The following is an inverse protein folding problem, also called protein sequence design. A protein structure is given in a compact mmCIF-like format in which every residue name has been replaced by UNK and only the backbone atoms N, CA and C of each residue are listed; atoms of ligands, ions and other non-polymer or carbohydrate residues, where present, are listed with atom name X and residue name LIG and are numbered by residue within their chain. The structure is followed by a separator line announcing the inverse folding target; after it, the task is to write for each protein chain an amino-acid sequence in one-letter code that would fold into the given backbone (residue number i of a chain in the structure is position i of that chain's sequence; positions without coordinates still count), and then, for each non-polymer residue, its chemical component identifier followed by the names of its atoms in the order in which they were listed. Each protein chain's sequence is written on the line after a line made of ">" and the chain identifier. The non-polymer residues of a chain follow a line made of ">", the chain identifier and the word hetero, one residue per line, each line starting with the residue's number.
data_IF_084200775192
#
_entry.id   IF_084200775192
#
_cell.length_a   1.000
_cell.length_b   1.000
_cell.length_c   1.000
_cell.angle_alpha   90.00
_cell.angle_beta   90.00
_cell.angle_gamma   90.00
#
_symmetry.space_group_name_H-M   'P 1'
#
loop_
_entity.id
_entity.type
_entity.pdbx_description
1 polymer ?
#
# COMPACT_ATOMS: atom_id res chain seq x y z
N UNK A 1 31.71 -27.92 -9.71
CA UNK A 1 31.87 -26.05 -9.72
C UNK A 1 30.18 -26.01 -9.47
N UNK A 2 29.93 -26.11 -8.11
CA UNK A 2 28.81 -27.05 -7.06
C UNK A 2 28.17 -25.40 -6.69
N UNK A 3 27.72 -24.50 -7.25
CA UNK A 3 26.70 -23.33 -7.03
C UNK A 3 25.71 -24.43 -6.12
N UNK A 4 25.85 -24.35 -5.21
CA UNK A 4 24.88 -24.51 -4.36
C UNK A 4 24.83 -23.67 -3.35
N UNK A 5 23.04 -22.83 -3.85
CA UNK A 5 22.56 -22.06 -3.03
C UNK A 5 22.47 -22.44 -1.68
N UNK A 6 23.30 -21.35 -0.64
CA UNK A 6 23.33 -21.06 0.57
C UNK A 6 21.66 -21.56 1.21
N UNK A 7 20.80 -21.38 0.77
CA UNK A 7 19.37 -21.45 1.23
C UNK A 7 18.98 -23.15 1.16
N UNK A 8 19.50 -24.29 0.55
CA UNK A 8 18.56 -25.69 0.16
C UNK A 8 17.63 -25.47 -1.05
N UNK A 9 17.13 -24.00 -1.66
CA UNK A 9 16.45 -24.20 -2.43
C UNK A 9 17.10 -23.76 -4.08
N UNK A 10 16.07 -24.34 -4.68
CA UNK A 10 16.63 -24.09 -6.39
C UNK A 10 16.52 -22.59 -6.70
N UNK A 11 17.61 -21.99 -7.30
CA UNK A 11 17.93 -20.86 -7.53
C UNK A 11 16.35 -19.54 -8.08
N UNK A 12 15.25 -20.36 -8.69
CA UNK A 12 13.98 -19.88 -8.92
C UNK A 12 13.36 -20.15 -7.76
N UNK A 13 12.98 -20.52 -6.81
CA UNK A 13 12.09 -20.68 -5.61
C UNK A 13 12.83 -19.68 -5.08
N UNK A 14 14.22 -19.52 -4.12
CA UNK A 14 15.05 -18.61 -4.12
C UNK A 14 14.71 -17.12 -4.12
N UNK A 15 14.23 -17.09 -5.55
CA UNK A 15 13.51 -15.48 -6.16
C UNK A 15 12.37 -15.05 -5.77
N UNK A 16 11.39 -16.68 -6.23
CA UNK A 16 9.94 -16.21 -5.11
C UNK A 16 9.74 -15.73 -3.75
N UNK A 17 10.85 -16.68 -2.61
CA UNK A 17 11.20 -16.68 -1.76
C UNK A 17 11.03 -15.17 -1.54
N UNK A 18 12.23 -14.73 -1.93
CA UNK A 18 12.92 -12.72 -1.36
C UNK A 18 11.80 -12.01 -2.13
N UNK A 19 11.54 -12.48 -3.54
CA UNK A 19 10.00 -11.31 -4.02
C UNK A 19 8.96 -11.52 -2.69
N UNK A 20 8.55 -13.00 -2.01
CA UNK A 20 7.63 -12.57 -1.16
C UNK A 20 7.81 -11.68 0.48
N UNK A 21 9.43 -12.09 0.40
CA UNK A 21 9.80 -11.16 1.77
C UNK A 21 9.70 -9.61 1.85
N UNK A 22 10.28 -9.43 0.56
CA UNK A 22 10.01 -8.14 0.29
C UNK A 22 8.45 -7.61 0.05
N UNK A 23 8.11 -8.31 -0.73
CA UNK A 23 6.18 -8.27 -0.24
C UNK A 23 5.65 -7.61 0.89
N UNK A 24 6.11 -8.92 1.59
CA UNK A 24 5.81 -8.85 3.22
C UNK A 24 6.12 -7.19 3.43
N UNK A 25 7.12 -7.14 3.42
CA UNK A 25 7.89 -5.99 4.39
C UNK A 25 7.39 -4.48 3.56
N UNK A 26 7.34 -4.69 2.39
CA UNK A 26 5.89 -3.02 1.71
C UNK A 26 4.93 -3.22 2.18
N UNK A 27 4.27 -4.36 2.29
CA UNK A 27 2.95 -4.62 2.79
C UNK A 27 2.97 -3.46 4.40
N UNK A 28 3.93 -4.11 5.35
CA UNK A 28 3.75 -3.38 6.46
C UNK A 28 4.20 -2.42 6.39
N UNK A 29 5.37 -1.46 5.38
CA UNK A 29 5.18 -0.48 4.92
C UNK A 29 3.81 0.59 4.94
N UNK A 30 2.73 -0.03 3.90
CA UNK A 30 1.54 0.56 4.05
C UNK A 30 0.49 0.64 4.66
N UNK A 31 0.94 -0.64 5.81
CA UNK A 31 0.02 -0.58 6.85
C UNK A 31 0.01 0.84 7.61
N UNK A 32 1.50 0.83 8.38
CA UNK A 32 2.10 2.09 9.22
C UNK A 32 1.67 3.44 8.27
N UNK A 33 1.33 3.52 7.23
CA UNK A 33 1.50 4.67 6.30
C UNK A 33 -0.13 5.14 6.97
N UNK A 34 -1.14 3.74 6.62
CA UNK A 34 -2.30 4.08 6.83
C UNK A 34 -2.91 4.20 8.21
N UNK A 35 -2.00 3.63 9.10
CA UNK A 35 -1.88 3.61 10.45
C UNK A 35 -1.84 5.28 10.64
N UNK A 36 -0.44 5.79 10.36
CA UNK A 36 -0.41 7.12 10.72
C UNK A 36 -1.55 7.99 9.94
N UNK A 37 -2.42 7.62 9.10
CA UNK A 37 -3.05 8.92 8.45
C UNK A 37 -4.52 8.77 9.29
N UNK A 38 -4.98 7.75 9.93
CA UNK A 38 -5.48 7.59 10.90
C UNK A 38 -5.55 7.71 11.92
N UNK A 39 -4.26 8.03 12.79
CA UNK A 39 -4.04 8.44 13.67
C UNK A 39 -3.86 10.39 13.79
N UNK A 40 -3.80 10.92 12.42
CA UNK A 40 -3.32 12.66 12.18
C UNK A 40 -4.26 12.89 11.01
N UNK A 41 -4.33 12.99 9.98
CA UNK A 41 -4.97 13.59 9.69
C UNK A 41 -6.51 12.77 9.43
N UNK A 42 -6.90 12.16 9.82
CA UNK A 42 -7.98 11.32 9.76
C UNK A 42 -8.23 11.37 10.81
N UNK A 43 -7.64 11.78 12.14
CA UNK A 43 -7.97 11.23 13.50
C UNK A 43 -9.66 12.25 13.92
N UNK A 44 -10.28 11.35 14.30
CA UNK A 44 -11.90 11.47 14.39
C UNK A 44 -12.89 11.19 13.48
N UNK A 45 -12.29 10.71 12.25
CA UNK A 45 -13.24 10.70 11.29
C UNK A 45 -12.88 8.97 10.83
N UNK A 46 -13.95 8.10 10.65
CA UNK A 46 -14.60 6.64 11.19
C UNK A 46 -13.54 5.65 11.59
N UNK A 47 -12.36 5.71 11.41
CA UNK A 47 -11.86 4.52 12.11
C UNK A 47 -10.92 5.18 13.59
N UNK A 48 -11.52 4.91 14.41
CA UNK A 48 -11.08 6.08 16.18
C UNK A 48 -10.05 5.29 16.16
N UNK A 49 -9.60 3.62 16.31
CA UNK A 49 -8.85 2.89 17.27
C UNK A 49 -8.05 2.26 16.30
N UNK A 50 -6.79 1.48 16.49
CA UNK A 50 -5.41 0.40 16.09
C UNK A 50 -6.83 -0.90 15.98
N UNK A 51 -7.46 -1.17 16.59
CA UNK A 51 -8.63 -2.24 16.62
C UNK A 51 -9.55 -2.38 15.29
N UNK A 52 -9.97 -1.13 15.02
CA UNK A 52 -10.64 -1.11 14.10
C UNK A 52 -9.87 -0.55 12.88
N UNK A 53 -8.40 -0.69 12.40
CA UNK A 53 -8.18 -1.11 11.35
C UNK A 53 -7.57 -2.20 11.32
N UNK A 54 -6.67 -2.98 12.60
CA UNK A 54 -7.08 -4.59 12.48
C UNK A 54 -8.32 -5.14 11.99
N UNK A 55 -9.39 -4.57 12.32
CA UNK A 55 -10.43 -5.14 11.69
C UNK A 55 -10.71 -5.33 10.03
N UNK A 56 -10.43 -3.81 9.85
CA UNK A 56 -9.89 -3.59 8.14
C UNK A 56 -9.08 -4.44 7.36
N UNK A 57 -8.23 -4.48 7.86
CA UNK A 57 -6.64 -5.18 7.93
C UNK A 57 -7.26 -7.06 7.68
N UNK A 58 -7.26 -7.29 8.99
CA UNK A 58 -7.95 -8.71 8.77
C UNK A 58 -9.10 -8.99 8.11
N UNK A 59 -9.97 -8.64 7.84
CA UNK A 59 -11.60 -9.09 7.23
C UNK A 59 -11.64 -8.06 6.21
N UNK A 60 -11.13 -7.39 5.86
CA UNK A 60 -11.49 -6.59 4.87
C UNK A 60 -12.61 -6.11 4.32
N UNK A 61 -13.16 -5.48 5.53
CA UNK A 61 -14.52 -5.03 5.59
C UNK A 61 -14.67 -3.66 4.67
N UNK A 62 -15.48 -4.22 3.79
CA UNK A 62 -16.20 -3.48 2.54
C UNK A 62 -16.71 -1.92 3.67
N UNK A 63 -17.51 -2.11 4.58
CA UNK A 63 -17.97 -1.05 4.83
C UNK A 63 -16.97 -0.31 5.47
N UNK A 64 -15.96 -0.55 6.11
CA UNK A 64 -15.31 0.41 6.71
C UNK A 64 -13.97 0.72 5.71
N UNK A 65 -13.74 -0.29 4.81
CA UNK A 65 -13.08 0.50 3.26
C UNK A 65 -13.72 1.89 3.01
N UNK A 66 -15.29 1.77 2.18
CA UNK A 66 -15.80 2.91 2.38
C UNK A 66 -15.93 3.81 2.77
N UNK A 67 -15.54 4.19 4.24
CA UNK A 67 -15.68 4.71 5.39
C UNK A 67 -14.64 5.69 5.08
N UNK A 68 -12.91 5.31 4.83
CA UNK A 68 -11.89 5.59 4.90
C UNK A 68 -12.02 6.25 3.39
N UNK A 69 -12.34 5.77 2.30
CA UNK A 69 -12.60 6.28 1.33
C UNK A 69 -13.11 7.84 1.32
N UNK A 70 -14.16 7.59 2.31
CA UNK A 70 -15.14 9.00 1.90
C UNK A 70 -14.52 9.98 2.37
N UNK A 71 -13.50 9.78 3.79
CA UNK A 71 -12.68 10.73 4.63
C UNK A 71 -11.26 11.12 3.72
N UNK A 72 -10.95 10.01 3.05
CA UNK A 72 -9.80 10.94 1.98
C UNK A 72 -10.37 11.63 1.03
N UNK A 73 -11.35 11.41 0.67
CA UNK A 73 -11.79 12.15 -0.93
C UNK A 73 -12.17 13.75 -0.10
N UNK A 74 -13.02 13.82 1.08
CA UNK A 74 -13.15 14.86 1.86
C UNK A 74 -11.92 15.81 2.15
N UNK A 75 -10.50 15.59 1.94
CA UNK A 75 -9.45 15.69 2.14
C UNK A 75 -8.42 16.25 1.28
N UNK A 76 -8.63 14.95 -0.25
CA UNK A 76 -7.84 14.90 -1.33
C UNK A 76 -8.78 14.70 -2.76
N UNK A 77 -8.29 15.26 -3.51
CA UNK A 77 -8.68 14.77 -4.74
C UNK A 77 -8.08 13.07 -5.43
N UNK A 78 -8.90 12.22 -5.11
CA UNK A 78 -8.43 11.12 -5.32
C UNK A 78 -8.49 10.62 -6.92
N UNK A 79 -7.39 9.61 -7.63
CA UNK A 79 -8.13 9.76 -8.80
C UNK A 79 -9.11 7.82 -8.59
N UNK A 80 -10.24 8.36 -9.36
CA UNK A 80 -10.86 7.58 -9.76
C UNK A 80 -10.94 5.94 -9.32
N UNK A 81 -9.42 5.77 -9.86
CA UNK A 81 -8.92 4.06 -9.77
C UNK A 81 -8.86 3.54 -8.56
N UNK A 82 -8.20 5.00 -7.59
CA UNK A 82 -8.11 4.80 -6.30
C UNK A 82 -9.05 3.41 -5.65
N UNK A 83 -10.08 3.47 -5.03
CA UNK A 83 -10.88 2.93 -4.59
C UNK A 83 -10.68 0.77 -5.10
N UNK A 84 -10.46 0.79 -6.27
CA UNK A 84 -10.36 -0.48 -6.61
C UNK A 84 -8.60 -0.94 -6.63
N UNK A 85 -7.63 0.05 -6.35
CA UNK A 85 -6.41 -0.11 -5.79
C UNK A 85 -6.42 -0.46 -4.70
N UNK A 86 -6.63 0.51 -3.55
CA UNK A 86 -6.71 0.15 -2.28
C UNK A 86 -7.34 -1.27 -1.89
N UNK A 87 -9.05 -1.56 -2.87
CA UNK A 87 -9.52 -2.85 -2.78
C UNK A 87 -8.45 -4.28 -3.10
N UNK A 88 -8.00 -4.22 -4.10
CA UNK A 88 -6.91 -4.71 -4.36
C UNK A 88 -5.91 -5.23 -3.78
N UNK A 89 -5.20 -4.16 -2.80
CA UNK A 89 -4.06 -4.24 -2.30
C UNK A 89 -4.03 -5.31 -0.90
N UNK A 90 -5.22 -4.46 -0.10
CA UNK A 90 -6.14 -5.17 1.02
C UNK A 90 -6.64 -6.55 0.77
N UNK A 91 -7.17 -7.06 -0.53
CA UNK A 91 -7.80 -8.36 -0.61
C UNK A 91 -6.16 -9.35 -0.82
N UNK A 92 -5.08 -8.74 -1.53
CA UNK A 92 -3.53 -9.66 -1.92
C UNK A 92 -3.10 -9.62 -0.99
N UNK A 93 -2.74 -8.67 0.17
CA UNK A 93 -2.29 -9.00 1.62
C UNK A 93 -3.25 -9.76 2.65
N UNK A 94 -4.56 -9.92 2.62
CA UNK A 94 -5.68 -10.62 2.84
C UNK A 94 -5.10 -12.27 2.49
N UNK A 95 -4.75 -12.34 1.19
CA UNK A 95 -3.95 -13.70 0.89
C UNK A 95 -2.68 -13.87 0.67
N UNK A 96 -1.59 -13.10 1.32
CA UNK A 96 -0.57 -13.65 1.65
C UNK A 96 -0.26 -13.80 3.50
N UNK A 97 -0.99 -13.46 4.01
CA UNK A 97 -1.41 -13.22 5.21
C UNK A 97 -2.36 -14.40 5.73
N UNK A 98 -2.96 -15.12 4.97
CA UNK A 98 -3.93 -16.05 5.66
C UNK A 98 -4.06 -17.15 4.83
N UNK A 99 -4.37 -16.80 3.50
CA UNK A 99 -4.62 -17.87 2.24
C UNK A 99 -3.72 -17.85 1.47
N UNK A 100 -2.43 -18.17 1.15
CA UNK A 100 -1.75 -17.98 0.71
C UNK A 100 -1.52 -19.49 -0.27
N UNK A 101 -1.81 -20.92 0.48
CA UNK A 101 -2.17 -22.00 -0.06
C UNK A 101 -3.55 -22.55 -0.20
N UNK A 102 -4.71 -21.25 -0.13
CA UNK A 102 -5.88 -21.72 -0.76
C UNK A 102 -6.45 -21.50 -2.05
N UNK A 103 -5.24 -20.49 -3.01
CA UNK A 103 -5.75 -19.81 -4.03
C UNK A 103 -6.26 -21.13 -5.14
N UNK A 104 -7.48 -21.06 -5.81
CA UNK A 104 -7.46 -21.77 -6.83
C UNK A 104 -6.67 -21.64 -7.55
N UNK A 105 -6.52 -23.03 -8.45
CA UNK A 105 -4.88 -22.64 -9.36
C UNK A 105 -3.43 -22.57 -8.92
N UNK A 106 -3.29 -22.40 -7.66
CA UNK A 106 -2.55 -22.60 -7.28
C UNK A 106 -1.29 -21.96 -7.37
N UNK A 107 -0.75 -21.20 -6.11
CA UNK A 107 0.70 -20.29 -5.74
C UNK A 107 1.53 -21.86 -4.86
N UNK A 108 2.76 -22.40 -5.99
CA UNK A 108 3.29 -23.10 -5.42
C UNK A 108 4.88 -23.05 -5.96
N UNK A 109 5.85 -23.52 -5.16
CA UNK A 109 7.46 -23.52 -5.11
C UNK A 109 7.50 -24.25 -5.94
N UNK A 110 6.97 -25.18 -6.43
CA UNK A 110 7.09 -27.10 -7.23
C UNK A 110 7.04 -26.95 -8.45
N UNK A 111 6.35 -26.23 -8.77
CA UNK A 111 5.88 -26.14 -10.84
C UNK A 111 6.22 -24.98 -11.10
N UNK A 112 6.70 -24.83 -12.52
CA UNK A 112 7.03 -23.63 -13.28
C UNK A 112 5.86 -22.70 -12.91
N UNK A 113 4.75 -23.14 -13.32
CA UNK A 113 3.52 -22.18 -13.71
C UNK A 113 3.46 -21.80 -12.21
N UNK A 114 2.95 -22.47 -11.21
CA UNK A 114 2.53 -22.00 -9.68
C UNK A 114 3.78 -20.56 -9.37
N UNK A 115 4.83 -21.09 -9.58
CA UNK A 115 6.22 -19.79 -9.43
C UNK A 115 5.89 -18.74 -10.00
N UNK A 116 5.71 -18.86 -11.70
CA UNK A 116 4.82 -17.66 -12.27
C UNK A 116 4.10 -17.04 -11.73
N UNK A 117 2.58 -17.72 -11.42
CA UNK A 117 1.16 -16.86 -10.59
C UNK A 117 2.03 -16.41 -9.70
N UNK A 118 2.72 -16.86 -8.67
CA UNK A 118 3.13 -16.14 -7.53
C UNK A 118 3.74 -15.33 -7.28
N UNK A 119 4.73 -15.40 -8.51
CA UNK A 119 5.69 -14.22 -8.85
C UNK A 119 5.01 -12.93 -9.27
N UNK A 120 3.88 -12.75 -9.94
CA UNK A 120 3.64 -12.15 -10.57
C UNK A 120 2.17 -11.06 -9.58
N UNK A 121 1.35 -12.08 -8.66
CA UNK A 121 0.87 -12.44 -7.81
C UNK A 121 1.40 -10.86 -6.79
N UNK A 122 2.88 -11.53 -6.45
CA UNK A 122 3.69 -10.59 -5.57
C UNK A 122 4.08 -9.26 -5.94
N UNK A 123 4.47 -9.17 -7.02
CA UNK A 123 4.74 -8.06 -8.18
C UNK A 123 3.29 -6.98 -8.19
N UNK A 124 2.54 -7.55 -8.18
CA UNK A 124 1.33 -6.61 -8.56
C UNK A 124 0.39 -6.19 -7.47
N UNK A 125 1.15 -7.07 -6.19
CA UNK A 125 0.72 -6.62 -4.84
C UNK A 125 1.79 -5.34 -4.42
N UNK A 126 2.88 -5.19 -4.54
CA UNK A 126 3.94 -4.36 -4.28
C UNK A 126 3.45 -3.27 -5.14
N UNK A 127 2.99 -3.38 -6.61
CA UNK A 127 2.84 -1.90 -7.40
C UNK A 127 1.17 -1.61 -6.64
N UNK A 128 0.39 -2.38 -6.46
CA UNK A 128 -0.47 -1.16 -5.65
C UNK A 128 -0.12 -0.74 -4.64
N UNK A 129 0.51 -1.57 -3.44
CA UNK A 129 1.15 -1.32 -2.19
C UNK A 129 2.02 0.57 -2.38
N UNK A 130 2.68 0.13 -3.57
CA UNK A 130 3.57 1.57 -4.36
C UNK A 130 2.53 3.00 -4.49
N UNK A 131 1.45 2.06 -5.26
CA UNK A 131 0.63 3.63 -5.59
C UNK A 131 -0.27 4.09 -4.60
N UNK A 132 -0.95 3.34 -3.32
CA UNK A 132 -1.35 3.29 -2.29
C UNK A 132 -0.83 4.40 -1.41
N UNK A 133 0.73 3.90 -1.04
CA UNK A 133 1.31 4.49 0.04
C UNK A 133 1.76 6.24 -0.69
N UNK A 134 2.04 6.27 -1.67
CA UNK A 134 2.05 7.55 -2.37
C UNK A 134 0.52 8.61 -2.34
N UNK A 135 -0.50 7.98 -2.37
CA UNK A 135 -1.76 8.98 -1.86
C UNK A 135 -1.67 8.87 -0.14
N UNK A 136 -1.48 8.17 0.63
CA UNK A 136 -1.24 7.98 2.10
C UNK A 136 -0.24 9.00 2.47
N UNK A 137 0.98 9.00 1.69
CA UNK A 137 2.01 10.15 1.74
C UNK A 137 1.64 11.56 1.54
N UNK A 138 1.46 11.77 0.65
CA UNK A 138 0.48 12.91 -0.34
C UNK A 138 -0.69 13.73 1.19
N UNK A 139 -1.37 12.68 1.35
CA UNK A 139 -2.44 12.95 2.29
C UNK A 139 -1.89 13.39 3.70
N UNK A 140 -0.86 13.21 4.11
CA UNK A 140 -0.06 13.25 5.78
C UNK A 140 0.85 14.35 5.02
N UNK A 141 1.35 14.40 4.45
CA UNK A 141 2.18 15.83 3.68
C UNK A 141 0.94 16.82 4.09
N UNK A 142 0.06 16.63 2.92
CA UNK A 142 -0.98 17.84 3.19
C UNK A 142 -1.41 18.26 4.25
N UNK A 143 -1.63 17.29 5.29
CA UNK A 143 -2.03 17.98 6.44
C UNK A 143 -1.00 18.49 7.41
N UNK A 144 0.28 17.91 7.15
CA UNK A 144 1.30 18.48 8.34
C UNK A 144 1.48 19.87 7.59
N UNK A 145 2.02 20.27 6.16
CA UNK A 145 1.35 21.47 5.99
C UNK A 145 0.83 22.62 6.53
N UNK A 146 -0.71 21.59 6.58
CA UNK A 146 -1.42 22.90 6.99
C UNK A 146 -1.46 23.28 8.28
N UNK A 147 -0.82 21.94 9.42
CA UNK A 147 -0.25 22.38 10.80
C UNK A 147 0.69 22.87 10.89
N UNK A 148 1.26 23.48 9.86
CA UNK A 148 2.17 24.52 10.06
C UNK A 148 4.06 23.43 10.62
N UNK A 149 3.07 22.48 10.11
CA UNK A 149 4.47 21.35 10.17
C UNK A 149 5.62 21.33 9.29
N UNK A 150 7.00 22.09 9.75
CA UNK A 150 8.08 22.12 8.42
C UNK A 150 8.71 20.29 7.91
N UNK A 151 8.18 20.37 6.81
CA UNK A 151 8.65 19.28 6.43
C UNK A 151 10.00 19.21 5.59
N UNK A 152 11.21 18.76 5.96
CA UNK A 152 12.37 19.00 5.39
C UNK A 152 12.51 18.49 4.13
N UNK A 153 12.34 19.64 3.08
CA UNK A 153 12.81 19.75 1.69
C UNK A 153 13.99 18.66 1.20
N UNK A 154 14.80 18.77 2.13
CA UNK A 154 16.33 18.14 1.32
C UNK A 154 16.37 16.41 1.42
N UNK A 155 16.77 16.03 0.35
CA UNK A 155 17.03 14.76 -0.28
C UNK A 155 16.18 13.55 0.00
N UNK A 156 15.05 13.45 -0.02
CA UNK A 156 14.46 11.44 -0.42
C UNK A 156 14.07 11.48 -1.18
N UNK A 157 12.70 12.98 -1.78
CA UNK A 157 11.95 12.08 -3.36
C UNK A 157 12.39 12.06 -4.03
N UNK A 158 12.49 11.22 -4.33
CA UNK A 158 12.87 10.94 -6.10
C UNK A 158 11.54 11.56 -7.18
N UNK A 159 12.54 11.96 -8.14
CA UNK A 159 11.58 13.15 -9.19
C UNK A 159 10.01 11.78 -9.32
N UNK A 160 10.51 10.52 -9.58
CA UNK A 160 9.11 9.62 -10.01
C UNK A 160 8.66 9.50 -8.80
N UNK A 161 8.62 10.09 -7.62
CA UNK A 161 7.83 9.92 -6.53
C UNK A 161 6.65 11.62 -6.67
N UNK A 162 7.57 12.50 -7.35
CA UNK A 162 6.85 14.04 -7.47
C UNK A 162 6.06 14.16 -8.54
N UNK A 163 6.78 13.23 -9.56
CA UNK A 163 5.65 13.27 -11.25
C UNK A 163 4.27 12.03 -10.78
N UNK A 164 4.44 10.65 -9.91
CA UNK A 164 3.25 10.00 -9.49
C UNK A 164 2.46 11.08 -8.71
N UNK A 165 2.98 11.55 -7.43
CA UNK A 165 2.03 12.71 -7.03
C UNK A 165 1.82 13.55 -7.56
N UNK A 166 1.87 14.19 -8.88
CA UNK A 166 1.59 15.32 -9.55
C UNK A 166 0.08 14.56 -10.22
N UNK A 167 1.05 13.32 -10.67
CA UNK A 167 -0.23 12.54 -11.62
C UNK A 167 -1.48 12.16 -10.89
N UNK A 168 -1.27 12.00 -9.55
CA UNK A 168 -2.72 10.89 -9.12
C UNK A 168 -3.39 12.19 -7.99
N UNK A 169 -2.40 13.34 -7.69
CA UNK A 169 -2.88 14.37 -7.28
C UNK A 169 -2.99 15.61 -8.03
N UNK A 170 -4.32 15.85 -8.19
CA UNK A 170 -4.64 17.46 -9.86
C UNK A 170 -4.07 18.90 -9.02
N UNK A 171 -3.66 19.24 -9.23
CA UNK A 171 -2.87 20.83 -8.59
C UNK A 171 -3.81 21.16 -8.43
N UNK A 172 -4.55 21.60 -7.04
CA UNK A 172 -3.99 22.84 -6.16
C UNK A 172 -4.36 22.87 -4.89
N UNK A 173 -3.00 22.50 -4.32
CA UNK A 173 -3.23 22.48 -2.47
C UNK A 173 -2.80 23.86 -2.47
N UNK A 174 -2.64 25.03 -3.44
CA UNK A 174 -2.25 26.18 -2.95
C UNK A 174 -3.93 26.88 -3.00
N UNK A 175 -4.42 26.69 -3.98
CA UNK A 175 -5.83 26.84 -4.08
C UNK A 175 -7.01 26.89 -2.91
N UNK A 176 -6.40 25.49 -2.26
CA UNK A 176 -6.91 24.85 -0.94
C UNK A 176 -6.61 25.80 0.68
N UNK A 177 -5.06 26.39 -0.01
CA UNK A 177 -4.47 26.88 1.52
C UNK A 177 -4.77 28.38 1.32
N UNK A 178 -5.37 29.20 0.18
CA UNK A 178 -5.84 30.05 0.06
C UNK A 178 -7.90 30.86 -0.12
N UNK A 179 -8.24 29.58 0.28
CA UNK A 179 -9.69 30.15 0.38
C UNK A 179 -10.25 30.27 1.34
N UNK A 180 -9.45 31.01 2.69
CA UNK A 180 -9.97 31.42 4.05
C UNK A 180 -9.24 32.41 4.41
#
# INVERSE_FOLDING_TARGET
>A
MNDESQSGYKPIQDDVLKTLGLAVIAGQGVEHLLSSCLTFPLHGEPLQTVEQLQLLLERHSKATLGRLLKALRERVDLHPTFDDVLDRFLQHRNIIAHRLHDVPGGFDLHSNEGRGRLKAFLLQYMENGHTVSMVFLGVLRGWAIHEGIAIPTEHHLSQRMQDHLDANVMPNLETLIRSK
#
